data_IF_651184771586
#
_entry.id   IF_651184771586
#
_cell.length_a   1.000
_cell.length_b   1.000
_cell.length_c   1.000
_cell.angle_alpha   90.00
_cell.angle_beta   90.00
_cell.angle_gamma   90.00
#
_symmetry.space_group_name_H-M   'P 1'
#
loop_
_entity.id
_entity.type
_entity.pdbx_description
1 polymer ?
#
# COMPACT_ATOMS: atom_id res chain seq x y z
N UNK A 1 -1.82 8.48 -22.26
CA UNK A 1 -0.88 8.78 -21.13
C UNK A 1 -1.17 7.73 -20.47
N UNK A 2 -0.16 6.64 -19.02
CA UNK A 2 -0.52 5.47 -18.67
C UNK A 2 -1.82 6.06 -18.10
N UNK A 3 -2.62 5.17 -17.95
CA UNK A 3 -4.24 4.28 -17.46
C UNK A 3 -3.72 3.61 -15.55
N UNK A 4 -4.45 4.55 -14.70
CA UNK A 4 -4.07 4.00 -13.43
C UNK A 4 -4.92 3.77 -13.01
N UNK A 5 -5.00 2.64 -12.27
CA UNK A 5 -6.47 2.23 -11.28
C UNK A 5 -6.07 2.61 -9.61
N UNK A 6 -6.83 3.51 -9.02
CA UNK A 6 -6.92 3.57 -7.67
C UNK A 6 -7.65 2.34 -6.83
N UNK A 7 -6.88 1.44 -6.09
CA UNK A 7 -8.04 0.97 -5.27
C UNK A 7 -7.99 1.11 -3.72
N UNK A 8 -8.56 1.61 -3.20
CA UNK A 8 -9.32 2.05 -1.47
C UNK A 8 -9.80 1.03 -1.04
N UNK A 9 -9.48 0.39 -0.07
CA UNK A 9 -10.31 -0.30 0.96
C UNK A 9 -10.00 -0.11 2.38
N UNK A 10 -12.03 -0.29 2.48
CA UNK A 10 -11.44 -0.27 4.18
C UNK A 10 -12.80 -1.07 4.83
N UNK A 11 -13.01 -1.68 5.71
CA UNK A 11 -13.88 -2.33 7.02
C UNK A 11 -14.85 -1.62 7.41
N UNK A 12 -14.76 -0.07 8.36
CA UNK A 12 -15.08 0.92 9.22
C UNK A 12 -15.06 2.14 8.65
N UNK A 13 -16.48 3.02 8.74
CA UNK A 13 -16.39 4.18 8.70
C UNK A 13 -15.96 4.23 9.50
N UNK A 14 -14.84 5.70 9.10
CA UNK A 14 -14.64 6.31 10.75
C UNK A 14 -13.83 7.72 9.48
N UNK A 15 -13.09 9.21 10.13
CA UNK A 15 -12.70 10.31 9.66
C UNK A 15 -11.67 10.24 8.58
N UNK A 16 -10.63 9.33 8.82
CA UNK A 16 -9.85 8.93 7.77
C UNK A 16 -10.58 8.18 6.49
N UNK A 17 -11.51 7.53 6.82
CA UNK A 17 -12.25 7.18 5.46
C UNK A 17 -13.11 8.47 4.44
N UNK A 18 -13.81 8.81 5.36
CA UNK A 18 -14.14 10.53 4.86
C UNK A 18 -13.27 11.69 4.43
N UNK A 19 -12.24 11.75 5.05
CA UNK A 19 -11.26 12.19 4.83
C UNK A 19 -10.62 11.75 3.14
N UNK A 20 -10.37 10.65 2.99
CA UNK A 20 -10.21 10.00 1.56
C UNK A 20 -11.38 10.06 0.71
N UNK A 21 -12.29 10.12 0.95
CA UNK A 21 -13.00 10.39 0.33
C UNK A 21 -13.21 11.68 -0.53
N UNK A 22 -13.35 12.61 0.58
CA UNK A 22 -13.40 13.91 0.41
C UNK A 22 -12.23 14.70 -0.56
N UNK A 23 -10.95 14.25 0.00
CA UNK A 23 -9.86 14.68 -0.54
C UNK A 23 -8.28 14.24 -1.37
N UNK A 24 -8.67 13.10 -1.20
CA UNK A 24 -7.97 11.89 -2.22
C UNK A 24 -8.61 11.98 -3.78
N UNK A 25 -10.04 11.42 -3.96
CA UNK A 25 -10.92 11.22 -4.90
C UNK A 25 -10.96 12.41 -5.84
N UNK A 26 -10.30 12.88 -7.18
CA UNK A 26 -10.52 13.36 -8.00
C UNK A 26 -10.88 12.97 -9.44
N UNK A 27 -11.40 13.61 -10.12
CA UNK A 27 -11.75 13.02 -11.51
C UNK A 27 -10.37 13.54 -12.44
N UNK A 28 -10.38 12.46 -13.42
CA UNK A 28 -8.89 12.41 -14.79
C UNK A 28 -9.25 11.48 -15.13
N UNK A 29 -9.00 11.85 -16.67
CA UNK A 29 -9.40 10.90 -17.68
C UNK A 29 -8.62 9.43 -18.02
N UNK A 30 -7.82 9.75 -17.36
CA UNK A 30 -6.74 8.49 -16.96
C UNK A 30 -6.47 7.96 -15.39
N UNK A 31 -7.71 8.35 -15.14
CA UNK A 31 -7.20 7.62 -13.62
C UNK A 31 -8.09 7.40 -12.91
N UNK A 32 -9.08 5.95 -12.65
CA UNK A 32 -10.12 5.60 -12.04
C UNK A 32 -10.06 4.98 -10.71
N UNK A 33 -11.02 4.98 -9.84
CA UNK A 33 -11.27 4.99 -8.15
C UNK A 33 -12.26 3.92 -8.34
N UNK A 34 -11.60 2.80 -7.67
CA UNK A 34 -12.84 1.73 -7.07
C UNK A 34 -12.65 1.89 -5.59
N UNK A 35 -13.62 2.04 -4.78
CA UNK A 35 -13.81 1.99 -3.29
C UNK A 35 -14.43 0.28 -2.86
N UNK A 36 -13.81 -0.54 -2.31
CA UNK A 36 -13.90 -1.43 -1.86
C UNK A 36 -14.10 -1.18 -0.25
N UNK A 37 -15.80 -1.83 -0.03
CA UNK A 37 -15.88 -1.78 1.40
C UNK A 37 -15.83 -3.29 2.10
N UNK A 38 -15.43 -3.98 2.55
CA UNK A 38 -15.19 -4.78 3.69
C UNK A 38 -16.84 -5.08 4.51
N UNK A 39 -17.52 -3.79 3.99
CA UNK A 39 -18.64 -4.51 5.34
C UNK A 39 -20.01 -4.27 4.51
N UNK A 40 -20.91 -5.25 4.29
CA UNK A 40 -22.02 -5.34 3.48
C UNK A 40 -22.96 -4.37 4.70
N UNK A 41 -22.75 -4.18 5.51
CA UNK A 41 -23.61 -3.23 6.39
C UNK A 41 -23.51 -1.78 6.53
N UNK A 42 -22.12 -1.06 5.73
CA UNK A 42 -22.36 0.24 5.56
C UNK A 42 -22.83 1.13 4.44
N UNK A 43 -23.80 2.03 4.86
CA UNK A 43 -24.08 2.70 3.43
C UNK A 43 -23.42 4.22 3.34
N UNK A 44 -22.47 4.49 1.78
CA UNK A 44 -21.90 5.26 1.88
C UNK A 44 -22.05 5.72 0.73
N UNK A 45 -22.29 5.20 -0.04
CA UNK A 45 -22.16 5.28 -1.74
C UNK A 45 -22.55 6.88 -2.17
N UNK A 46 -23.28 7.70 -1.16
CA UNK A 46 -23.56 8.92 -1.19
C UNK A 46 -22.78 9.73 -0.92
N UNK A 47 -21.71 9.35 -0.37
CA UNK A 47 -20.07 10.31 0.01
C UNK A 47 -19.41 10.49 -0.84
N UNK A 48 -19.63 9.31 -2.11
CA UNK A 48 -18.48 9.05 -2.86
C UNK A 48 -19.16 10.17 -4.37
N UNK A 49 -18.19 10.52 -5.43
CA UNK A 49 -18.51 10.86 -6.37
C UNK A 49 -19.40 9.88 -7.70
N UNK A 50 -19.75 10.08 -8.86
CA UNK A 50 -20.66 8.94 -9.58
C UNK A 50 -19.55 8.53 -10.23
N UNK A 51 -18.58 8.61 -10.30
CA UNK A 51 -17.74 8.06 -11.44
C UNK A 51 -17.04 7.21 -11.05
N UNK A 52 -16.92 7.36 -9.20
CA UNK A 52 -16.54 5.75 -8.53
C UNK A 52 -17.18 4.61 -8.53
N UNK A 53 -16.45 3.66 -8.92
CA UNK A 53 -16.99 2.24 -8.86
C UNK A 53 -16.89 1.72 -7.18
N UNK A 54 -17.73 0.90 -6.95
CA UNK A 54 -18.08 0.65 -5.57
C UNK A 54 -18.62 -0.78 -5.13
N UNK A 55 -17.73 -1.20 -4.86
CA UNK A 55 -17.56 -2.52 -4.25
C UNK A 55 -17.86 -3.17 -3.08
N UNK A 56 -18.80 -3.87 -2.79
CA UNK A 56 -19.21 -4.27 -1.50
C UNK A 56 -19.17 -5.79 -1.21
N UNK A 57 -18.18 -6.64 0.14
CA UNK A 57 -17.83 -7.77 0.04
C UNK A 57 -18.31 -7.81 1.79
N UNK A 58 -18.09 -9.48 2.18
CA UNK A 58 -17.57 -9.81 3.20
C UNK A 58 -16.01 -9.33 3.55
N UNK A 59 -15.79 -9.11 5.08
CA UNK A 59 -14.24 -9.12 5.17
C UNK A 59 -13.61 -10.46 5.68
N UNK A 60 -13.56 -10.92 4.50
CA UNK A 60 -12.46 -12.43 4.08
C UNK A 60 -11.38 -11.78 3.40
N UNK A 61 -10.15 -12.31 4.02
CA UNK A 61 -8.84 -11.85 3.29
C UNK A 61 -8.29 -10.68 4.00
N UNK A 62 -8.87 -9.77 4.74
CA UNK A 62 -8.77 -7.92 4.88
C UNK A 62 -8.38 -7.29 4.18
N UNK A 63 -8.05 -6.28 3.91
CA UNK A 63 -7.12 -5.75 2.44
C UNK A 63 -7.05 -6.30 2.00
N UNK A 64 -5.82 -7.20 1.55
CA UNK A 64 -5.75 -8.05 0.42
C UNK A 64 -6.79 -9.32 0.04
N UNK A 65 -7.56 -9.79 0.73
CA UNK A 65 -8.61 -10.66 -0.03
C UNK A 65 -9.64 -9.13 -0.77
N UNK A 66 -10.03 -8.19 -0.10
CA UNK A 66 -10.84 -7.38 -0.85
C UNK A 66 -9.78 -6.77 -2.26
N UNK A 67 -8.76 -6.59 -2.35
CA UNK A 67 -8.12 -6.37 -3.51
C UNK A 67 -8.09 -7.21 -4.77
N UNK A 68 -7.51 -8.30 -3.93
CA UNK A 68 -7.84 -9.87 -4.72
C UNK A 68 -9.24 -10.00 -5.30
N UNK A 69 -10.18 -9.91 -4.81
CA UNK A 69 -11.41 -9.76 -4.90
C UNK A 69 -11.58 -8.77 -6.25
N UNK A 70 -11.33 -7.41 -6.10
CA UNK A 70 -11.23 -6.64 -7.24
C UNK A 70 -10.86 -6.96 -8.28
N UNK A 71 -9.18 -7.63 -8.18
CA UNK A 71 -8.71 -7.45 -9.37
C UNK A 71 -9.03 -8.98 -10.37
N UNK A 72 -9.28 -10.14 -9.95
CA UNK A 72 -9.70 -11.16 -10.15
C UNK A 72 -11.09 -11.44 -10.70
N UNK A 73 -12.49 -10.90 -10.24
CA UNK A 73 -13.29 -10.96 -10.39
C UNK A 73 -13.91 -9.64 -11.59
N UNK A 74 -13.78 -9.01 -11.54
CA UNK A 74 -13.64 -8.23 -12.65
C UNK A 74 -12.66 -8.31 -13.96
N UNK A 75 -13.22 -9.30 -14.52
CA UNK A 75 -12.68 -10.19 -16.02
C UNK A 75 -11.57 -9.50 -16.09
N UNK A 76 -10.39 -10.19 -15.73
CA UNK A 76 -9.04 -9.56 -15.28
C UNK A 76 -8.78 -8.71 -16.85
N UNK A 77 -9.59 -8.70 -18.08
CA UNK A 77 -9.77 -7.93 -19.16
C UNK A 77 -10.60 -6.69 -18.90
N UNK A 78 -11.18 -6.28 -18.04
CA UNK A 78 -11.11 -4.81 -17.44
C UNK A 78 -9.96 -4.67 -17.13
N UNK A 79 -9.07 -4.86 -15.80
CA UNK A 79 -7.93 -4.56 -15.20
C UNK A 79 -6.87 -4.48 -16.03
N UNK A 80 -6.69 -5.58 -16.79
CA UNK A 80 -5.53 -5.16 -18.11
C UNK A 80 -5.40 -4.28 -19.19
N UNK A 81 -6.82 -3.31 -19.04
CA UNK A 81 -6.54 -1.73 -19.49
C UNK A 81 -5.51 -0.86 -18.69
N UNK A 82 -5.40 -1.01 -17.30
CA UNK A 82 -4.60 -0.36 -16.52
C UNK A 82 -3.11 -0.53 -16.31
N UNK A 83 -1.99 0.22 -16.73
CA UNK A 83 -0.54 0.16 -17.14
C UNK A 83 -0.40 0.16 -15.77
N UNK A 84 -0.81 0.84 -14.70
CA UNK A 84 -0.42 1.52 -13.07
C UNK A 84 -2.16 0.95 -12.13
N UNK A 85 -1.56 0.31 -10.93
CA UNK A 85 -2.36 0.17 -10.12
C UNK A 85 -1.81 0.81 -8.19
N UNK A 86 -2.53 1.27 -7.41
CA UNK A 86 -2.55 2.09 -6.65
C UNK A 86 -3.18 1.23 -5.72
N UNK A 87 -2.94 0.94 -4.71
CA UNK A 87 -3.40 -0.15 -3.65
C UNK A 87 -3.55 0.98 -2.26
N UNK A 88 -4.28 1.08 -1.54
CA UNK A 88 -4.60 2.20 -0.31
C UNK A 88 -5.77 1.25 0.43
N UNK A 89 -5.31 1.67 2.04
CA UNK A 89 -6.45 1.05 2.94
C UNK A 89 -6.08 1.85 3.76
N UNK A 90 -7.55 2.41 4.59
CA UNK A 90 -8.35 2.91 5.57
C UNK A 90 -7.53 3.48 7.07
N UNK A 91 -6.12 3.02 6.74
CA UNK A 91 -5.11 3.35 7.80
C UNK A 91 -4.62 4.71 7.39
N UNK A 92 -4.62 5.38 5.97
CA UNK A 92 -4.24 6.08 5.82
C UNK A 92 -5.06 7.80 6.23
N UNK A 93 -4.18 8.55 6.27
CA UNK A 93 -4.49 10.02 6.23
C UNK A 93 -3.20 10.79 5.50
N UNK A 94 -4.53 11.43 4.71
CA UNK A 94 -3.49 12.25 3.65
C UNK A 94 -4.67 12.88 2.37
N UNK A 95 -4.26 12.82 1.32
CA UNK A 95 -2.91 13.55 0.96
C UNK A 95 -2.32 14.57 1.37
N UNK A 96 -1.46 14.57 1.81
CA UNK A 96 -0.49 15.66 2.29
C UNK A 96 0.46 16.60 1.15
N UNK A 97 -0.52 17.21 0.27
CA UNK A 97 0.43 17.55 -0.69
C UNK A 97 0.56 19.50 -0.89
N UNK A 98 1.75 20.13 -1.16
CA UNK A 98 1.90 20.97 -0.79
C UNK A 98 1.40 22.04 -1.95
N UNK A 99 0.94 23.32 -1.08
CA UNK A 99 0.13 23.84 -1.98
C UNK A 99 0.67 24.09 -3.49
N UNK A 100 2.04 23.92 -3.49
CA UNK A 100 2.83 24.44 -5.39
C UNK A 100 2.91 23.10 -6.18
N UNK A 101 2.33 22.28 -5.53
CA UNK A 101 2.47 20.68 -6.51
C UNK A 101 0.87 20.86 -7.08
N UNK A 102 0.65 21.13 -8.51
CA UNK A 102 -0.18 21.35 -9.20
C UNK A 102 -0.78 19.78 -9.71
N UNK A 103 0.08 19.09 -10.03
CA UNK A 103 -0.23 17.29 -10.43
C UNK A 103 -1.09 16.47 -9.50
N UNK A 104 -1.28 15.22 -9.78
CA UNK A 104 -2.26 14.23 -8.73
C UNK A 104 -1.31 13.37 -8.22
N UNK A 105 -1.59 13.38 -6.69
CA UNK A 105 -1.04 12.34 -6.04
C UNK A 105 -0.72 11.09 -6.30
N UNK A 106 -1.19 10.64 -7.04
CA UNK A 106 -0.85 9.19 -7.90
C UNK A 106 0.21 9.68 -8.81
N UNK A 107 0.41 10.36 -9.69
CA UNK A 107 1.77 10.55 -10.07
C UNK A 107 3.23 10.27 -9.07
N UNK A 108 2.45 10.69 -8.02
CA UNK A 108 4.39 10.34 -7.03
C UNK A 108 4.58 9.57 -7.03
N UNK A 109 3.70 8.22 -6.78
CA UNK A 109 3.82 7.01 -6.96
C UNK A 109 4.22 6.47 -7.70
N UNK A 110 3.77 6.77 -8.73
CA UNK A 110 3.68 5.94 -10.36
C UNK A 110 5.17 6.45 -10.38
N UNK A 111 6.01 7.79 -10.21
CA UNK A 111 7.31 8.10 -10.70
C UNK A 111 8.16 7.31 -10.04
N UNK A 112 8.06 7.04 -9.10
CA UNK A 112 8.46 5.85 -8.16
C UNK A 112 9.02 4.97 -8.69
N UNK A 113 8.53 4.37 -9.76
CA UNK A 113 8.43 3.03 -10.21
C UNK A 113 9.37 3.30 -11.83
N UNK A 114 10.58 2.25 -12.29
CA UNK A 114 11.64 2.40 -12.95
C UNK A 114 11.74 1.31 -14.15
N UNK A 115 12.95 0.81 -14.44
CA UNK A 115 13.20 -0.33 -14.79
C UNK A 115 13.52 -1.72 -13.61
N UNK A 116 14.00 -0.96 -12.11
CA UNK A 116 14.34 -1.48 -11.55
C UNK A 116 13.75 -1.48 -10.25
N UNK A 117 12.65 -0.67 -10.07
CA UNK A 117 12.12 -0.38 -8.92
C UNK A 117 10.85 -0.59 -9.19
N UNK A 118 10.25 -1.53 -9.14
CA UNK A 118 9.07 -2.43 -9.60
C UNK A 118 7.69 -2.66 -8.31
N UNK A 119 8.02 -2.39 -7.11
CA UNK A 119 6.91 -1.93 -6.23
C UNK A 119 7.22 -0.56 -5.03
N UNK A 120 6.36 0.26 -4.94
CA UNK A 120 7.01 1.73 -4.62
C UNK A 120 5.77 2.39 -3.73
N UNK A 121 5.88 2.23 -3.06
CA UNK A 121 5.04 2.75 -1.03
C UNK A 121 5.71 4.19 -0.72
N UNK A 122 4.91 4.60 0.88
CA UNK A 122 5.28 5.68 1.01
C UNK A 122 6.79 5.09 2.15
N UNK A 123 6.40 4.14 2.56
CA UNK A 123 7.81 3.55 3.63
C UNK A 123 8.11 2.58 3.78
N UNK A 124 9.75 1.77 3.45
CA UNK A 124 9.68 0.29 3.81
C UNK A 124 9.63 -0.34 5.33
N UNK A 125 9.49 -1.34 5.94
CA UNK A 125 9.74 -1.95 6.82
C UNK A 125 10.96 -2.56 6.95
N UNK A 126 12.16 -2.26 7.42
CA UNK A 126 13.11 -3.07 7.06
C UNK A 126 13.17 -4.37 7.77
N UNK A 127 12.54 -3.89 9.44
CA UNK A 127 12.45 -5.31 10.42
C UNK A 127 13.77 -5.02 10.74
N UNK A 128 14.06 -6.09 11.68
CA UNK A 128 15.32 -6.46 12.43
C UNK A 128 16.31 -6.85 11.72
N UNK A 129 15.97 -7.63 10.42
CA UNK A 129 17.07 -8.44 9.46
C UNK A 129 16.32 -7.77 8.29
N UNK A 130 16.81 -6.77 7.45
CA UNK A 130 16.34 -5.87 5.81
C UNK A 130 16.68 -7.16 4.93
N UNK A 131 18.01 -7.91 5.02
CA UNK A 131 18.20 -8.93 3.71
C UNK A 131 16.74 -9.81 3.45
N UNK A 132 16.28 -10.32 5.05
CA UNK A 132 15.38 -11.24 5.07
C UNK A 132 13.57 -10.46 4.88
N UNK A 133 13.64 -9.77 5.20
CA UNK A 133 11.76 -9.00 5.66
C UNK A 133 12.02 -7.69 5.27
N UNK A 134 12.67 -7.12 4.51
CA UNK A 134 12.57 -5.61 3.74
C UNK A 134 11.54 -5.93 2.92
N UNK A 135 10.41 -4.90 3.88
CA UNK A 135 8.71 -4.66 2.67
C UNK A 135 8.03 -3.56 3.26
N UNK A 136 7.79 -3.17 1.78
CA UNK A 136 7.13 -1.47 1.37
C UNK A 136 5.71 -2.18 2.09
N UNK A 137 5.21 -1.51 3.36
CA UNK A 137 4.03 -1.44 4.05
C UNK A 137 2.74 -1.08 3.21
N UNK A 138 1.79 -1.47 3.37
CA UNK A 138 0.75 -2.13 2.61
C UNK A 138 -0.70 -1.23 2.62
N UNK A 139 0.10 0.22 3.50
CA UNK A 139 -1.16 1.09 3.32
C UNK A 139 -1.54 2.01 2.28
N UNK A 140 -0.07 1.73 1.69
CA UNK A 140 -0.29 2.63 0.12
C UNK A 140 1.42 2.35 -0.90
N UNK A 141 0.89 1.79 -1.46
CA UNK A 141 1.92 1.27 -2.68
C UNK A 141 1.06 1.09 -4.18
N UNK A 142 2.24 1.50 -4.97
CA UNK A 142 2.18 1.21 -6.58
C UNK A 142 3.07 0.10 -7.14
N UNK A 143 2.58 -0.29 -8.34
CA UNK A 143 3.15 -1.42 -9.59
C UNK A 143 2.61 -1.13 -10.66
N UNK A 144 3.65 -1.68 -11.47
CA UNK A 144 2.78 -1.84 -12.91
C UNK A 144 2.20 -3.07 -13.14
N UNK A 145 1.47 -2.90 -14.43
CA UNK A 145 0.42 -4.59 -14.62
C UNK A 145 1.45 -5.24 -14.76
N UNK A 146 2.74 -5.62 -15.50
CA UNK A 146 3.64 -6.74 -15.59
C UNK A 146 4.07 -7.03 -13.83
N UNK A 147 4.74 -5.97 -13.03
CA UNK A 147 4.12 -7.07 -11.46
C UNK A 147 3.24 -6.90 -10.73
N UNK A 148 2.20 -6.22 -11.41
CA UNK A 148 0.41 -7.31 -10.54
C UNK A 148 0.26 -8.55 -11.03
N UNK A 149 0.64 -9.17 -12.95
CA UNK A 149 0.64 -10.42 -12.96
C UNK A 149 1.73 -11.34 -12.18
N UNK A 150 2.65 -10.34 -12.24
CA UNK A 150 3.83 -11.66 -11.33
C UNK A 150 3.34 -12.12 -10.23
N UNK A 151 2.87 -10.53 -9.27
CA UNK A 151 2.30 -11.24 -7.87
C UNK A 151 0.95 -11.79 -8.06
N UNK A 152 0.15 -12.13 -8.72
CA UNK A 152 -1.05 -12.82 -9.04
C UNK A 152 -0.43 -14.09 -8.97
N UNK A 153 0.34 -14.82 -10.08
CA UNK A 153 1.49 -15.96 -10.37
C UNK A 153 1.71 -16.44 -9.39
N UNK A 154 2.81 -15.56 -8.53
CA UNK A 154 2.86 -16.18 -6.72
C UNK A 154 1.95 -15.97 -6.02
N UNK A 155 0.75 -16.06 -6.24
CA UNK A 155 -0.61 -16.29 -5.62
C UNK A 155 -0.27 -15.03 -4.10
N UNK A 156 0.37 -13.95 -4.20
CA UNK A 156 0.21 -12.52 -3.48
C UNK A 156 -1.26 -12.13 -3.43
N UNK A 157 -1.76 -12.16 -4.85
CA UNK A 157 -3.25 -11.52 -5.33
C UNK A 157 -4.01 -12.92 -5.41
N UNK A 158 -4.48 -13.61 -4.88
CA UNK A 158 -5.15 -14.88 -5.16
C UNK A 158 -6.70 -14.69 -4.30
N UNK A 159 -7.55 -15.94 -4.91
CA UNK A 159 -8.77 -16.21 -4.01
C UNK A 159 -8.81 -16.79 -2.69
N UNK A 160 -7.44 -17.75 -2.78
CA UNK A 160 -7.36 -18.61 -1.29
C UNK A 160 -6.89 -17.17 -0.28
N UNK A 161 -8.06 -16.67 0.22
CA UNK A 161 -8.07 -15.90 1.52
C UNK A 161 -7.07 -16.53 2.85
N UNK A 162 -6.42 -15.30 3.46
CA UNK A 162 -6.11 -15.77 4.84
C UNK A 162 -7.27 -15.23 5.82
N UNK A 163 -7.16 -15.93 6.53
CA UNK A 163 -8.28 -15.93 7.85
C UNK A 163 -7.93 -15.01 8.79
N UNK A 164 -7.28 -14.98 8.86
CA UNK A 164 -6.14 -14.47 10.65
C UNK A 164 -5.63 -13.59 9.95
N UNK A 165 -5.74 -12.20 10.71
CA UNK A 165 -4.68 -10.99 10.22
C UNK A 165 -3.17 -11.24 10.38
N UNK A 166 -2.67 -11.68 11.53
CA UNK A 166 -1.40 -12.13 11.09
C UNK A 166 -0.46 -13.07 10.08
N UNK A 167 -1.74 -13.59 9.20
CA UNK A 167 -1.33 -14.40 8.17
C UNK A 167 -1.33 -13.80 7.00
N UNK A 168 -2.21 -12.72 7.04
CA UNK A 168 -2.63 -11.64 5.63
C UNK A 168 -0.81 -10.67 6.00
N UNK A 169 -0.28 -10.59 7.12
CA UNK A 169 0.93 -9.97 6.72
C UNK A 169 2.23 -10.96 6.81
N UNK A 170 2.62 -11.92 7.48
CA UNK A 170 3.67 -12.87 7.11
C UNK A 170 3.14 -13.78 5.85
N UNK A 171 2.15 -13.87 5.12
CA UNK A 171 1.74 -14.26 3.98
C UNK A 171 1.72 -13.48 2.66
N UNK A 172 1.28 -12.46 3.05
CA UNK A 172 1.03 -11.41 2.00
C UNK A 172 1.82 -9.81 1.71
N UNK A 173 1.89 -9.38 2.83
CA UNK A 173 2.66 -7.73 2.70
C UNK A 173 3.73 -8.08 2.71
N UNK A 174 4.89 -8.81 3.51
CA UNK A 174 6.47 -9.46 3.22
C UNK A 174 6.56 -10.15 2.56
N UNK A 175 5.34 -10.85 2.06
CA UNK A 175 5.81 -12.01 0.57
C UNK A 175 5.96 -11.62 -0.55
N UNK A 176 5.70 -10.52 -0.83
CA UNK A 176 5.23 -9.35 -1.82
C UNK A 176 6.21 -8.73 -1.81
N UNK A 177 7.05 -7.91 -1.24
CA UNK A 177 7.93 -7.50 -1.42
C UNK A 177 9.35 -8.06 -1.89
N UNK A 178 9.45 -9.69 -0.67
CA UNK A 178 10.33 -10.81 -0.90
C UNK A 178 10.42 -11.10 -2.54
N UNK A 179 9.11 -11.52 -2.74
CA UNK A 179 8.90 -12.43 -3.99
C UNK A 179 9.36 -11.10 -5.22
N UNK A 180 9.17 -9.91 -5.25
CA UNK A 180 9.65 -9.03 -6.19
C UNK A 180 11.80 -9.01 -6.18
N UNK A 181 12.01 -8.82 -4.68
CA UNK A 181 13.44 -8.83 -4.93
C UNK A 181 14.20 -10.06 -5.27
N UNK A 182 13.34 -11.46 -4.55
CA UNK A 182 13.60 -12.57 -5.04
C UNK A 182 13.80 -12.69 -6.93
N UNK A 183 12.89 -12.42 -7.41
CA UNK A 183 12.89 -12.30 -8.88
C UNK A 183 13.81 -11.04 -9.38
N UNK A 184 14.81 -10.41 -8.61
CA UNK A 184 16.15 -9.77 -9.03
C UNK A 184 15.31 -7.98 -9.25
N UNK A 185 14.28 -8.10 -9.48
CA UNK A 185 13.66 -6.74 -9.16
C UNK A 185 13.94 -5.64 -7.89
N UNK A 186 13.75 -4.56 -7.84
CA UNK A 186 14.01 -3.73 -6.60
C UNK A 186 12.97 -2.99 -5.81
N UNK A 187 12.81 -2.57 -4.59
CA UNK A 187 11.67 -2.02 -3.97
C UNK A 187 11.88 -0.55 -3.66
N UNK A 188 11.23 0.32 -3.62
CA UNK A 188 11.28 1.95 -3.06
C UNK A 188 10.38 2.67 -2.25
N UNK A 189 10.27 3.27 -1.45
CA UNK A 189 9.92 4.73 -0.90
C UNK A 189 9.94 5.68 -1.06
N UNK A 190 9.07 6.58 -0.65
CA UNK A 190 9.31 8.06 -0.55
C UNK A 190 10.07 8.36 0.84
N UNK A 191 9.85 7.50 1.51
CA UNK A 191 11.05 7.53 2.94
C UNK A 191 12.00 8.27 2.61
N UNK A 192 12.71 9.16 3.03
CA UNK A 192 14.23 9.77 2.12
C UNK A 192 15.70 9.08 2.59
N UNK A 193 15.68 8.23 3.40
CA UNK A 193 16.57 7.66 4.26
C UNK A 193 16.62 6.43 3.59
N UNK A 194 15.46 6.38 3.49
CA UNK A 194 15.66 4.45 2.26
C UNK A 194 16.06 4.92 0.50
N UNK A 195 15.64 6.30 0.35
CA UNK A 195 15.76 6.93 -1.07
C UNK A 195 17.04 5.69 -1.74
N UNK A 196 16.79 5.52 -2.92
CA UNK A 196 17.92 4.60 -3.75
C UNK A 196 19.00 3.82 -3.04
N UNK A 197 18.08 3.33 -2.12
CA UNK A 197 18.63 1.93 -1.14
C UNK A 197 18.59 0.73 -2.47
N UNK A 198 19.43 -0.29 -2.38
CA UNK A 198 19.25 -1.13 -3.17
C UNK A 198 19.14 -2.31 -2.38
N UNK A 199 17.21 -2.94 -2.58
CA UNK A 199 17.13 -3.65 -1.35
C UNK A 199 16.91 -5.08 -2.04
N UNK A 200 17.74 -4.82 -3.26
CA UNK A 200 18.26 -6.34 -3.83
C UNK A 200 19.32 -7.32 -3.21
N UNK A 201 20.08 -6.33 -2.33
CA UNK A 201 21.13 -6.79 -1.68
C UNK A 201 22.09 -7.18 -2.77
N UNK A 202 22.23 -7.34 -4.08
CA UNK A 202 22.99 -7.59 -5.09
C UNK A 202 24.68 -7.16 -5.01
N UNK A 203 24.04 -5.71 -4.68
CA UNK A 203 25.64 -5.14 -4.29
C UNK A 203 26.07 -4.90 -3.00
N UNK A 204 27.06 -4.57 -2.22
CA UNK A 204 27.73 -5.11 -1.02
C UNK A 204 27.60 -3.63 0.03
N UNK A 205 26.10 -2.68 -0.94
CA UNK A 205 25.89 -1.26 -0.07
C UNK A 205 25.35 -1.62 0.92
N UNK A 206 25.60 -2.16 2.43
CA UNK A 206 25.64 -2.67 3.53
C UNK A 206 24.67 -1.12 4.41
N UNK A 207 24.79 0.31 4.03
CA UNK A 207 24.57 1.32 4.44
C UNK A 207 22.75 1.47 4.53
N UNK A 208 21.98 0.44 5.12
CA UNK A 208 20.90 0.67 5.41
C UNK A 208 20.60 1.36 6.49
N UNK A 209 19.72 1.98 6.92
CA UNK A 209 19.44 2.81 9.00
C UNK A 209 18.21 2.02 8.97
N UNK A 210 18.94 1.19 10.03
CA UNK A 210 17.71 0.29 11.17
C UNK A 210 16.71 1.05 12.09
N UNK A 211 15.47 1.44 11.31
CA UNK A 211 14.44 2.29 12.12
C UNK A 211 13.73 1.01 12.75
N UNK A 212 12.83 0.68 13.58
CA UNK A 212 12.73 0.23 14.23
C UNK A 212 11.36 0.16 14.25
N UNK A 213 10.62 1.51 14.60
CA UNK A 213 8.98 2.45 14.01
C UNK A 213 9.18 3.17 13.31
N UNK A 214 8.81 3.38 12.34
CA UNK A 214 9.50 4.62 11.00
C UNK A 214 8.18 5.70 11.67
N UNK A 215 6.70 4.90 12.49
CA UNK A 215 5.87 6.39 12.63
C UNK A 215 6.10 6.94 13.95
N UNK A 216 7.17 5.77 14.95
CA UNK A 216 7.56 6.41 16.33
C UNK A 216 7.20 8.15 16.61
N UNK A 217 7.27 9.50 17.63
CA UNK A 217 6.69 10.17 17.66
C UNK A 217 8.04 10.87 17.13
N UNK A 218 9.51 9.75 18.14
CA UNK A 218 10.77 10.65 17.85
C UNK A 218 11.35 10.33 16.16
N UNK A 219 10.47 9.89 15.68
CA UNK A 219 10.64 10.19 14.24
C UNK A 219 10.89 11.07 13.39
N UNK A 220 9.06 11.52 13.59
CA UNK A 220 7.97 12.46 12.80
C UNK A 220 8.53 13.91 12.64
N UNK A 221 9.57 14.69 12.31
CA UNK A 221 9.81 16.16 12.25
C UNK A 221 11.41 15.54 12.17
N UNK A 222 11.83 14.63 12.39
CA UNK A 222 12.88 14.28 12.83
C UNK A 222 13.93 13.62 11.24
N UNK A 223 13.01 12.57 10.78
CA UNK A 223 13.61 11.94 9.60
C UNK A 223 12.56 11.92 8.70
N UNK A 224 11.14 12.50 8.94
CA UNK A 224 10.40 12.94 7.64
C UNK A 224 9.49 14.00 7.95
N UNK A 225 8.63 14.17 7.16
CA UNK A 225 7.87 14.80 8.39
C UNK A 225 6.17 14.42 6.96
N UNK A 226 4.92 15.19 7.36
CA UNK A 226 3.74 14.23 6.77
C UNK A 226 3.45 14.60 5.26
N UNK A 227 4.09 15.65 4.69
CA UNK A 227 4.67 16.10 3.53
C UNK A 227 5.66 15.30 2.39
N UNK A 228 6.49 14.72 3.13
CA UNK A 228 7.44 14.02 2.40
C UNK A 228 7.18 12.27 2.23
N UNK A 229 5.81 12.11 3.16
CA UNK A 229 5.07 10.67 2.72
C UNK A 229 3.55 10.67 2.16
N UNK A 230 3.35 11.95 2.07
CA UNK A 230 2.18 12.48 1.14
C UNK A 230 0.90 11.68 2.23
N UNK A 231 0.89 10.70 2.15
CA UNK A 231 0.12 9.60 3.24
C UNK A 231 0.75 8.74 4.27
N UNK A 232 0.60 9.08 5.42
CA UNK A 232 0.71 8.52 6.75
C UNK A 232 -0.24 7.66 7.16
N UNK A 233 0.44 6.54 8.63
CA UNK A 233 -0.65 5.75 8.91
C UNK A 233 -1.27 6.71 10.02
N UNK A 234 -2.11 7.20 9.64
CA UNK A 234 -3.75 7.87 11.28
C UNK A 234 -3.65 6.81 12.19
N UNK A 235 -4.08 5.60 11.71
CA UNK A 235 -4.18 4.87 13.21
C UNK A 235 -2.95 5.19 14.04
N UNK A 236 -1.63 5.37 13.93
CA UNK A 236 -0.58 5.27 14.77
C UNK A 236 -0.76 7.28 15.82
N UNK A 237 -1.71 7.84 15.19
CA UNK A 237 -1.79 9.18 15.42
C UNK A 237 -3.25 9.32 16.23
N UNK A 238 -4.06 8.66 16.50
CA UNK A 238 -5.73 8.93 16.90
C UNK A 238 -5.85 8.58 17.97
N UNK A 239 -4.82 7.91 18.81
CA UNK A 239 -5.04 7.46 20.35
C UNK A 239 -5.57 5.67 20.24
N UNK A 240 -6.26 5.50 18.94
CA UNK A 240 -6.44 3.97 19.16
C UNK A 240 -5.67 3.10 19.25
N UNK A 241 -5.57 2.21 20.16
CA UNK A 241 -5.02 1.24 20.76
C UNK A 241 -5.40 0.26 19.02
N UNK A 242 -5.03 -0.47 18.51
CA UNK A 242 -3.94 -1.82 18.66
C UNK A 242 -2.77 -2.09 17.47
N UNK A 243 -1.63 -1.63 17.66
CA UNK A 243 -1.02 -2.80 16.78
C UNK A 243 -0.63 -3.89 18.13
N UNK A 244 -1.47 -5.33 18.09
CA UNK A 244 -2.02 -6.17 18.86
C UNK A 244 -0.35 -6.08 19.73
N UNK A 245 -0.30 -6.24 21.17
CA UNK A 245 0.82 -6.03 21.99
C UNK A 245 1.31 -7.76 21.98
N UNK A 246 1.10 -8.52 20.71
CA UNK A 246 1.58 -9.96 20.56
C UNK A 246 2.60 -10.09 19.54
N UNK A 247 3.05 -8.89 18.96
CA UNK A 247 4.09 -9.57 17.99
C UNK A 247 5.49 -9.87 19.09
N UNK A 248 5.33 -11.08 19.45
CA UNK A 248 6.45 -11.65 20.55
C UNK A 248 7.74 -11.60 19.21
N UNK A 249 8.52 -11.06 19.26
CA UNK A 249 9.80 -11.16 18.30
C UNK A 249 10.81 -12.16 18.69
N UNK A 250 10.39 -12.50 19.93
CA UNK A 250 10.81 -13.44 20.47
C UNK A 250 11.18 -15.14 20.17
N UNK A 251 10.22 -15.29 18.99
CA UNK A 251 9.67 -16.57 18.42
C UNK A 251 10.23 -16.63 16.50
N UNK A 252 10.51 -15.39 16.21
CA UNK A 252 11.47 -15.22 15.37
C UNK A 252 13.25 -16.01 15.43
N UNK A 253 13.36 -17.19 15.43
CA UNK A 253 14.46 -18.20 15.38
C UNK A 253 13.85 -19.21 14.52
N UNK A 254 14.26 -18.70 12.87
CA UNK A 254 14.22 -19.78 11.87
C UNK A 254 15.49 -19.67 11.10
#
# INVERSE_FOLDING_TARGET
>A
MPYTLVLYIFHEMNYRVEHFFKNAIFYHETTDFIVICNNLNIKFEHLLPTFVKVIKRENIGFDFGGWSDCILDNKYHETSYYDYFIFVNSSVIGPFIPSYFNENWTNIYINGLNSDVKLFGSTINAIVNPMKWSHVQSYIFAMDINTLQFLVEKNIFSKNHEKVFHDAIWKREVPMSRKIIENGWNIGCLFKPYKNIDFTFKNNNRKIMYIHDIFSKENRNNLWNDYDLVFIKGNRYDGSKEAPKNLNLKKLQF
#
